data_IF_880124079980
#
_entry.id   IF_880124079980
#
_cell.length_a   1.000
_cell.length_b   1.000
_cell.length_c   1.000
_cell.angle_alpha   90.00
_cell.angle_beta   90.00
_cell.angle_gamma   90.00
#
_symmetry.space_group_name_H-M   'P 1'
#
loop_
_entity.id
_entity.type
_entity.pdbx_description
1 polymer ?
#
# COMPACT_ATOMS: atom_id res chain seq x y z
N UNK A 1 6.74 -7.38 6.42
CA UNK A 1 7.28 -7.85 4.87
C UNK A 1 7.56 -6.57 4.46
N UNK A 2 6.72 -5.55 4.50
CA UNK A 2 6.34 -4.37 3.33
C UNK A 2 7.39 -3.32 3.56
N UNK A 3 7.60 -3.29 5.09
CA UNK A 3 8.81 -2.75 5.14
C UNK A 3 10.01 -2.70 5.09
N UNK A 4 10.59 -4.03 5.12
CA UNK A 4 11.52 -4.76 4.38
C UNK A 4 11.58 -4.56 2.92
N UNK A 5 10.35 -5.01 2.47
CA UNK A 5 10.33 -4.49 1.05
C UNK A 5 10.80 -2.94 0.76
N UNK A 6 9.92 -2.20 1.04
CA UNK A 6 10.47 -0.54 0.79
C UNK A 6 11.97 -0.60 1.03
N UNK A 7 12.19 -0.60 2.42
CA UNK A 7 13.57 -0.52 2.53
C UNK A 7 14.80 -1.10 1.68
N UNK A 8 14.79 -2.15 1.44
CA UNK A 8 15.65 -2.97 0.18
C UNK A 8 15.47 -2.21 -1.05
N UNK A 9 14.64 -1.56 -1.57
CA UNK A 9 14.37 -1.23 -2.37
C UNK A 9 14.68 -0.03 -2.60
N UNK A 10 14.52 1.06 -1.85
CA UNK A 10 14.57 2.30 -1.57
C UNK A 10 15.67 3.18 -1.24
N UNK A 11 16.68 1.42 -0.54
CA UNK A 11 17.60 1.60 0.54
C UNK A 11 17.12 2.57 1.69
N UNK A 12 16.05 2.88 2.12
CA UNK A 12 15.93 3.46 3.04
C UNK A 12 13.96 4.20 3.61
N UNK A 13 13.77 4.30 4.12
CA UNK A 13 12.28 4.45 5.13
C UNK A 13 11.79 6.16 4.95
N UNK A 14 12.64 7.02 5.41
CA UNK A 14 12.73 8.02 6.33
C UNK A 14 12.85 9.32 4.90
N UNK A 15 11.88 10.28 4.52
CA UNK A 15 12.02 10.69 3.55
C UNK A 15 10.97 10.28 2.12
N UNK A 16 10.53 9.08 2.27
CA UNK A 16 9.52 8.59 1.41
C UNK A 16 8.04 9.79 1.54
N UNK A 17 7.30 9.70 0.52
CA UNK A 17 6.62 9.92 0.19
C UNK A 17 5.87 8.98 -0.29
N UNK A 18 4.44 8.36 0.60
CA UNK A 18 3.92 6.79 0.60
C UNK A 18 2.47 7.11 0.07
N UNK A 19 1.22 6.35 -1.07
CA UNK A 19 0.57 6.44 -0.97
C UNK A 19 -0.30 5.09 -0.72
N UNK A 20 -1.27 4.73 0.29
CA UNK A 20 -2.04 3.49 0.05
C UNK A 20 -3.28 3.96 -0.65
N UNK A 21 -4.14 3.04 -1.05
CA UNK A 21 -4.68 3.11 -2.17
C UNK A 21 -5.79 1.67 -1.91
N UNK A 22 -6.60 1.76 -2.15
CA UNK A 22 -8.25 1.09 -2.34
C UNK A 22 -9.23 1.03 -1.09
N UNK A 23 -9.38 -0.20 -0.24
CA UNK A 23 -9.96 -0.23 0.84
C UNK A 23 -9.53 0.03 1.87
N UNK A 24 -9.43 1.11 2.22
CA UNK A 24 -8.43 1.15 3.28
C UNK A 24 -9.22 1.83 4.77
N UNK A 25 -10.92 1.36 5.03
CA UNK A 25 -11.56 1.03 6.04
C UNK A 25 -11.84 -0.48 6.27
N UNK A 26 -11.53 -1.37 5.64
CA UNK A 26 -11.65 -2.87 5.87
C UNK A 26 -10.25 -3.24 5.93
N UNK A 27 -9.20 -2.96 4.63
CA UNK A 27 -7.87 -3.17 5.09
C UNK A 27 -6.70 -3.68 6.02
N UNK A 28 -7.09 -4.64 6.57
CA UNK A 28 -6.03 -4.34 7.84
C UNK A 28 -4.75 -4.53 7.78
N UNK A 29 -4.03 -5.11 6.62
CA UNK A 29 -2.78 -4.55 6.39
C UNK A 29 -2.14 -3.26 5.58
N UNK A 30 -3.56 -2.18 5.32
CA UNK A 30 -2.85 -0.80 4.89
C UNK A 30 -3.13 -0.30 7.09
N UNK A 31 -3.68 -0.54 7.84
CA UNK A 31 -3.64 -0.16 9.08
C UNK A 31 -2.64 -0.85 9.88
N UNK A 32 -2.07 -1.80 9.90
CA UNK A 32 -1.02 -2.20 10.40
C UNK A 32 0.44 -1.20 9.95
N UNK A 33 0.25 -1.32 8.29
CA UNK A 33 0.99 -0.81 7.71
C UNK A 33 1.20 0.86 8.40
N UNK A 34 0.24 1.42 8.35
CA UNK A 34 -0.06 3.01 8.62
C UNK A 34 0.45 3.73 9.79
N UNK A 35 0.28 2.49 10.50
CA UNK A 35 1.28 2.53 12.28
C UNK A 35 2.46 2.39 12.38
N UNK A 36 3.28 1.45 11.56
CA UNK A 36 4.26 1.08 11.20
C UNK A 36 5.22 2.12 10.65
N UNK A 37 4.60 2.74 9.22
CA UNK A 37 5.01 3.94 8.99
C UNK A 37 5.40 5.21 9.62
N UNK A 38 4.24 5.44 10.75
CA UNK A 38 4.23 6.60 11.86
C UNK A 38 5.10 6.31 12.82
N UNK A 39 6.19 5.19 12.61
CA UNK A 39 7.73 5.65 13.02
C UNK A 39 8.78 5.68 12.64
N UNK A 40 8.03 6.45 11.26
CA UNK A 40 9.50 7.01 10.54
C UNK A 40 9.33 8.45 10.42
N UNK A 41 10.19 9.12 9.46
CA UNK A 41 9.37 10.53 9.02
C UNK A 41 9.26 10.17 7.20
N UNK A 42 7.66 9.84 7.40
CA UNK A 42 7.41 9.86 5.96
C UNK A 42 5.73 10.86 5.40
N UNK A 43 5.44 11.42 4.88
CA UNK A 43 4.26 11.98 3.51
C UNK A 43 3.79 10.27 3.68
N UNK A 44 2.52 10.44 4.01
CA UNK A 44 1.02 9.64 3.83
C UNK A 44 0.40 10.15 3.20
N UNK A 45 -0.43 9.66 2.27
CA UNK A 45 -1.40 9.86 1.08
C UNK A 45 -2.30 8.58 0.94
N UNK A 46 -3.66 9.16 1.90
CA UNK A 46 -4.38 8.02 1.78
C UNK A 46 -5.36 8.10 0.45
N UNK A 47 -5.62 7.20 -0.15
CA UNK A 47 -6.43 7.34 -1.51
C UNK A 47 -7.52 6.70 -1.52
N UNK A 48 -8.88 6.68 -1.29
CA UNK A 48 -10.27 5.49 -1.40
C UNK A 48 -11.32 6.49 -1.71
N UNK A 49 -12.64 5.89 -1.64
CA UNK A 49 -13.51 6.36 -1.90
C UNK A 49 -14.29 6.86 -0.89
N UNK A 50 -15.08 7.78 -0.54
CA UNK A 50 -15.69 7.64 0.65
C UNK A 50 -15.88 7.30 1.59
N UNK A 51 -16.53 5.88 1.22
CA UNK A 51 -17.16 4.81 2.21
C UNK A 51 -16.21 3.98 2.35
N UNK A 52 -14.76 3.91 1.99
CA UNK A 52 -14.07 3.06 2.19
C UNK A 52 -12.21 4.07 2.80
N UNK A 53 -12.90 5.03 3.82
CA UNK A 53 -11.83 6.24 4.33
C UNK A 53 -11.13 5.31 5.36
N UNK A 54 -10.15 5.52 5.64
CA UNK A 54 -9.18 4.86 6.31
C UNK A 54 -9.93 5.27 7.65
N UNK A 55 -9.81 4.36 9.18
CA UNK A 55 -10.92 4.52 10.45
C UNK A 55 -9.97 5.78 10.76
N UNK A 56 -10.98 6.00 11.70
CA UNK A 56 -10.85 7.51 12.26
C UNK A 56 -9.71 7.88 13.60
N UNK A 57 -9.89 6.35 14.47
CA UNK A 57 -8.80 5.63 15.46
C UNK A 57 -7.51 5.41 14.85
N UNK A 58 -7.28 4.76 13.53
CA UNK A 58 -5.99 4.82 13.04
C UNK A 58 -5.12 5.98 12.44
N UNK A 59 -6.10 6.97 12.14
CA UNK A 59 -6.16 8.62 11.63
C UNK A 59 -5.38 9.03 12.77
N UNK A 60 -6.49 9.16 13.73
CA UNK A 60 -5.56 9.90 15.20
C UNK A 60 -4.39 9.62 15.71
N UNK A 61 -3.93 8.12 15.62
CA UNK A 61 -3.10 7.66 15.84
C UNK A 61 -1.83 8.13 15.47
N UNK A 62 -1.96 8.31 13.67
CA UNK A 62 -0.85 8.99 12.80
C UNK A 62 -0.99 10.30 12.82
N UNK A 63 -1.55 10.96 12.75
CA UNK A 63 -1.65 12.12 12.06
C UNK A 63 -0.95 13.05 13.01
N UNK A 64 -0.75 12.55 14.23
CA UNK A 64 0.02 13.79 15.00
C UNK A 64 1.89 12.89 15.21
N UNK A 65 1.90 12.18 14.21
CA UNK A 65 3.02 11.36 14.40
C UNK A 65 4.36 11.71 12.49
N UNK A 66 3.43 11.89 11.90
CA UNK A 66 3.47 12.05 10.17
C UNK A 66 1.85 12.85 9.96
N UNK A 67 2.95 13.65 8.31
CA UNK A 67 2.11 14.25 7.28
C UNK A 67 1.13 13.48 6.65
N UNK A 68 -0.34 13.46 7.40
CA UNK A 68 -1.57 12.50 6.70
C UNK A 68 -2.58 13.47 4.97
N UNK A 69 -2.29 13.21 4.20
CA UNK A 69 -3.62 13.56 3.33
C UNK A 69 -4.59 12.94 3.01
N UNK A 70 -5.74 12.88 3.05
CA UNK A 70 -6.33 11.83 2.49
C UNK A 70 -6.98 12.92 0.93
N UNK A 71 -7.40 12.02 -0.20
CA UNK A 71 -8.02 12.38 -1.33
C UNK A 71 -8.49 11.23 -1.64
N UNK A 72 -9.41 11.46 -3.02
CA UNK A 72 -10.07 10.13 -3.90
C UNK A 72 -9.76 9.60 -4.65
N UNK A 73 -8.95 10.54 -5.38
CA UNK A 73 -8.13 10.32 -6.61
C UNK A 73 -6.40 10.35 -6.67
N UNK A 74 -5.82 9.31 -7.37
CA UNK A 74 -4.33 9.25 -7.52
C UNK A 74 -4.14 10.42 -8.24
N UNK A 75 -4.70 11.44 -9.18
CA UNK A 75 -4.48 12.38 -9.76
C UNK A 75 -3.53 13.58 -9.02
N UNK A 76 -2.63 14.22 -9.63
CA UNK A 76 -1.75 14.97 -9.03
C UNK A 76 -0.92 14.51 -7.93
N UNK A 77 -1.31 12.89 -7.02
CA UNK A 77 -0.80 12.62 -6.51
C UNK A 77 0.75 11.01 -7.36
N UNK A 78 0.13 11.04 -7.91
CA UNK A 78 1.15 10.03 -8.36
C UNK A 78 2.62 10.42 -9.31
N UNK A 79 2.66 10.98 -9.79
CA UNK A 79 4.02 12.34 -9.82
C UNK A 79 4.85 12.56 -8.87
N UNK A 80 4.53 12.51 -7.76
CA UNK A 80 5.23 12.70 -6.37
C UNK A 80 5.62 11.83 -5.59
N UNK A 81 4.95 10.26 -5.43
CA UNK A 81 4.93 9.34 -4.38
C UNK A 81 6.43 8.79 -5.04
N UNK A 82 6.87 8.26 -4.02
CA UNK A 82 7.87 7.11 -3.95
C UNK A 82 7.56 5.61 -3.94
N UNK A 83 6.40 5.45 -3.61
CA UNK A 83 5.51 3.90 -2.93
C UNK A 83 4.23 4.05 -3.40
N UNK A 84 3.80 3.55 -4.35
CA UNK A 84 1.79 3.21 -4.21
C UNK A 84 1.48 1.66 -3.73
N UNK A 85 1.33 1.62 -2.62
CA UNK A 85 0.74 0.39 -2.10
C UNK A 85 -0.95 0.56 -2.10
N UNK A 86 -1.37 -1.02 -3.39
CA UNK A 86 -2.29 -0.96 -4.13
C UNK A 86 -3.48 -2.06 -2.85
N UNK A 87 -3.95 -1.56 -2.52
CA UNK A 87 -4.96 -2.70 -2.24
C UNK A 87 -6.73 -3.41 -2.93
N UNK A 88 -6.76 -4.33 -2.83
CA UNK A 88 -8.07 -5.16 -3.17
C UNK A 88 -9.36 -4.57 -2.47
N UNK A 89 -10.50 -4.22 -3.18
CA UNK A 89 -11.35 -4.24 -2.91
C UNK A 89 -12.31 -5.59 -2.17
N UNK A 90 -12.17 -5.33 -1.25
CA UNK A 90 -13.38 -6.87 -0.16
C UNK A 90 -14.70 -6.94 -0.55
N UNK A 91 -15.14 -7.34 -1.82
CA UNK A 91 -16.35 -7.28 -1.90
C UNK A 91 -17.18 -8.40 -0.80
N UNK A 92 -16.41 -9.66 -0.24
CA UNK A 92 -16.82 -10.11 0.97
C UNK A 92 -17.67 -9.42 2.02
N UNK A 93 -17.07 -7.81 2.37
CA UNK A 93 -17.11 -7.29 3.72
C UNK A 93 -18.26 -6.53 2.95
N UNK A 94 -18.86 -6.04 2.09
CA UNK A 94 -20.15 -5.07 1.70
C UNK A 94 -21.15 -5.71 2.47
N UNK A 95 -22.32 -5.04 2.99
CA UNK A 95 -23.26 -5.06 3.21
C UNK A 95 -24.55 -5.71 2.01
N UNK A 96 -24.46 -5.56 1.10
CA UNK A 96 -24.94 -5.85 0.20
C UNK A 96 -24.18 -5.44 -1.46
N UNK A 97 -24.46 -6.05 -2.64
CA UNK A 97 -24.08 -5.88 -3.87
C UNK A 97 -23.93 -4.73 -4.72
N UNK A 98 -25.00 -3.61 -4.58
CA UNK A 98 -24.73 -2.06 -5.17
C UNK A 98 -23.61 -1.24 -4.41
N UNK A 99 -23.55 -1.38 -2.90
CA UNK A 99 -22.33 -0.66 -2.42
C UNK A 99 -21.29 -1.14 -3.18
N UNK A 100 -21.06 -2.52 -3.28
CA UNK A 100 -19.54 -2.96 -3.91
C UNK A 100 -19.67 -2.35 -5.38
N UNK A 101 -20.81 -2.71 -6.26
CA UNK A 101 -20.64 -2.32 -7.70
C UNK A 101 -20.31 -0.68 -7.61
N UNK A 102 -20.56 0.00 -7.00
CA UNK A 102 -20.29 1.65 -6.90
C UNK A 102 -19.04 1.57 -6.84
N UNK A 103 -17.85 0.93 -6.10
CA UNK A 103 -16.74 1.19 -5.73
C UNK A 103 -15.95 0.11 -6.42
N UNK A 104 -16.24 -0.81 -7.21
CA UNK A 104 -15.85 -1.83 -7.91
C UNK A 104 -15.27 -1.26 -9.32
N UNK A 105 -14.20 -1.67 -9.41
CA UNK A 105 -12.93 -0.59 -10.73
C UNK A 105 -12.99 0.69 -10.02
N UNK A 106 -13.36 1.28 -9.11
CA UNK A 106 -12.82 2.34 -8.99
C UNK A 106 -12.00 3.32 -8.80
N UNK A 107 -10.80 2.27 -8.83
CA UNK A 107 -9.28 2.31 -8.93
C UNK A 107 -8.65 0.87 -9.93
N UNK A 108 -7.90 1.09 -10.83
CA UNK A 108 -7.49 0.35 -11.89
C UNK A 108 -6.04 1.01 -12.13
N UNK A 109 -4.75 -0.05 -11.74
CA UNK A 109 -3.36 0.63 -12.11
C UNK A 109 -3.48 0.00 -13.74
N UNK A 110 -2.87 0.87 -14.34
CA UNK A 110 -2.57 -0.03 -15.39
C UNK A 110 -1.42 0.95 -16.17
N UNK A 111 -0.52 1.12 -17.52
CA UNK A 111 0.28 1.57 -17.90
C UNK A 111 0.02 2.91 -17.95
N UNK A 112 -1.14 3.91 -18.37
CA UNK A 112 -1.16 5.00 -18.09
C UNK A 112 -0.86 5.50 -17.08
N UNK A 113 -1.56 5.17 -15.85
CA UNK A 113 -1.10 5.32 -14.40
C UNK A 113 0.81 5.42 -14.31
N UNK A 114 1.17 4.31 -14.91
CA UNK A 114 2.51 4.28 -14.69
C UNK A 114 3.55 5.52 -15.43
N UNK A 115 2.95 6.21 -16.46
CA UNK A 115 3.72 6.63 -17.62
C UNK A 115 3.61 8.11 -16.78
N UNK A 116 2.59 8.06 -15.64
CA UNK A 116 2.89 9.70 -15.18
C UNK A 116 3.74 9.65 -13.84
N UNK A 117 3.93 8.18 -13.81
CA UNK A 117 4.60 7.85 -11.81
C UNK A 117 6.21 8.37 -12.04
N UNK A 118 6.75 8.23 -11.12
CA UNK A 118 8.27 8.50 -11.40
C UNK A 118 9.04 7.28 -11.98
N UNK A 119 9.55 7.32 -12.43
CA UNK A 119 10.82 6.10 -12.93
C UNK A 119 11.23 5.39 -11.67
N UNK A 120 11.70 6.05 -10.60
CA UNK A 120 11.92 5.17 -9.51
C UNK A 120 10.56 4.96 -8.26
N UNK A 121 9.68 5.21 -8.65
CA UNK A 121 8.50 4.75 -7.87
C UNK A 121 8.16 2.70 -7.85
N UNK A 122 8.04 2.67 -6.71
CA UNK A 122 7.41 0.78 -6.69
C UNK A 122 6.06 0.89 -6.54
N UNK A 123 5.32 0.04 -7.13
CA UNK A 123 4.34 -0.20 -6.77
C UNK A 123 4.20 -1.99 -5.67
N UNK A 124 3.19 -1.37 -4.91
CA UNK A 124 3.84 -2.56 -3.49
C UNK A 124 1.71 -3.50 -3.58
N UNK A 125 1.64 -4.31 -3.12
CA UNK A 125 0.29 -4.84 -3.37
C UNK A 125 0.23 -6.68 -2.56
N UNK A 126 -0.52 -6.41 -1.15
CA UNK A 126 -0.62 -7.75 -0.29
C UNK A 126 -0.57 -8.85 -0.96
N UNK A 127 -1.27 -9.22 -2.19
CA UNK A 127 -1.76 -10.17 -2.73
C UNK A 127 -3.48 -10.77 -2.03
N UNK A 128 -3.96 -11.55 -2.67
CA UNK A 128 -3.98 -11.83 -4.47
C UNK A 128 -4.39 -10.82 -4.28
N UNK A 129 -4.37 -10.03 -5.97
CA UNK A 129 -4.95 -8.91 -6.66
C UNK A 129 -5.95 -9.89 -7.79
N UNK A 130 -7.41 -8.87 -8.07
CA UNK A 130 -8.39 -9.86 -9.00
C UNK A 130 -8.34 -8.41 -10.36
N UNK A 131 -8.20 -7.29 -10.16
CA UNK A 131 -8.32 -6.47 -11.46
C UNK A 131 -7.92 -4.87 -11.03
N UNK A 132 -7.47 -4.64 -9.54
CA UNK A 132 -7.39 -3.29 -9.45
C UNK A 132 -5.49 -3.00 -9.69
N UNK A 133 -5.36 -4.16 -10.34
CA UNK A 133 -3.66 -3.78 -10.97
C UNK A 133 -4.19 -4.56 -12.65
N UNK A 134 -3.25 -3.93 -13.31
CA UNK A 134 -3.33 -4.86 -14.74
C UNK A 134 -2.50 -5.40 -15.08
N UNK A 135 -2.78 -6.94 -15.74
CA UNK A 135 -1.22 -7.29 -15.53
C UNK A 135 -0.14 -7.14 -16.76
N UNK A 136 -0.55 -6.36 -17.03
CA UNK A 136 0.76 -5.57 -18.23
C UNK A 136 1.39 -4.37 -17.54
N UNK A 137 0.85 -4.07 -15.95
CA UNK A 137 2.11 -3.79 -15.04
C UNK A 137 3.33 -4.54 -14.60
N UNK A 138 3.00 -5.67 -15.34
CA UNK A 138 4.08 -6.89 -14.20
C UNK A 138 5.41 -6.80 -14.51
N UNK A 139 5.06 -6.52 -15.96
CA UNK A 139 6.65 -5.72 -16.75
C UNK A 139 7.30 -5.05 -16.56
N UNK A 140 6.66 -3.75 -15.81
CA UNK A 140 7.38 -3.04 -15.84
C UNK A 140 8.43 -3.30 -14.48
N UNK A 141 9.47 -2.15 -14.69
CA UNK A 141 10.25 -2.15 -13.07
C UNK A 141 9.76 -1.82 -12.14
N UNK A 142 8.90 -1.23 -11.76
CA UNK A 142 7.80 -0.48 -10.74
C UNK A 142 7.07 -1.60 -9.81
N UNK A 143 6.60 -3.14 -10.59
CA UNK A 143 6.71 -3.63 -9.84
C UNK A 143 7.05 -4.82 -8.97
N UNK A 144 6.78 -4.09 -8.05
CA UNK A 144 7.19 -5.26 -6.38
C UNK A 144 6.79 -5.92 -5.87
N UNK A 145 5.07 -6.14 -5.81
CA UNK A 145 4.70 -7.25 -5.10
C UNK A 145 5.06 -8.69 -5.49
N UNK A 146 5.70 -9.25 -6.52
CA UNK A 146 6.26 -10.31 -6.09
C UNK A 146 7.68 -10.36 -5.41
N UNK A 147 8.45 -9.34 -5.34
CA UNK A 147 9.22 -9.76 -4.46
C UNK A 147 8.96 -9.34 -3.22
N UNK A 148 8.02 -8.90 -2.91
CA UNK A 148 7.51 -8.50 -1.94
C UNK A 148 7.07 -9.80 -1.18
N UNK A 149 6.83 -10.38 -1.61
CA UNK A 149 6.22 -12.09 -1.55
C UNK A 149 7.18 -13.03 -1.25
N UNK A 150 8.06 -12.55 -1.79
CA UNK A 150 9.48 -13.41 -1.69
C UNK A 150 10.24 -12.88 -0.69
N UNK A 151 10.51 -11.53 -0.21
CA UNK A 151 11.11 -11.19 0.95
C UNK A 151 10.15 -11.29 1.90
N UNK A 152 8.80 -11.66 2.46
CA UNK A 152 7.70 -12.43 3.05
C UNK A 152 8.89 -13.64 3.81
N UNK A 153 9.01 -14.62 2.80
CA UNK A 153 9.92 -15.68 3.51
C UNK A 153 10.81 -15.34 4.31
N UNK A 154 11.56 -14.94 3.84
CA UNK A 154 12.93 -14.23 4.13
C UNK A 154 12.59 -13.44 5.93
N UNK A 155 11.63 -12.77 6.17
CA UNK A 155 11.82 -11.93 7.05
C UNK A 155 11.20 -13.17 7.99
N UNK A 156 9.84 -14.18 7.65
CA UNK A 156 9.45 -14.70 8.26
C UNK A 156 10.39 -16.16 8.68
N UNK A 157 11.55 -16.34 7.94
CA UNK A 157 12.51 -17.03 8.77
C UNK A 157 13.51 -16.26 9.72
N UNK A 158 13.62 -14.68 9.51
CA UNK A 158 14.10 -14.31 10.00
C UNK A 158 13.55 -14.08 11.52
N UNK A 159 12.02 -14.09 11.82
CA UNK A 159 11.30 -13.33 13.16
C UNK A 159 11.13 -15.02 13.53
N UNK A 160 11.39 -16.60 13.01
CA UNK A 160 11.49 -17.43 14.10
C UNK A 160 12.81 -17.85 14.68
N UNK A 161 13.49 -17.49 13.61
CA UNK A 161 15.03 -17.49 14.22
C UNK A 161 15.42 -17.13 14.97
N UNK A 162 14.71 -15.24 15.17
CA UNK A 162 15.29 -14.91 16.61
C UNK A 162 14.33 -15.22 17.65
N UNK A 163 12.55 -15.31 17.39
CA UNK A 163 11.54 -15.76 18.66
C UNK A 163 12.27 -17.20 18.96
N UNK A 164 12.71 -18.07 18.70
CA UNK A 164 13.72 -19.27 18.65
C UNK A 164 14.91 -19.13 19.89
N UNK A 165 15.43 -17.81 19.82
CA UNK A 165 17.11 -17.91 20.22
C UNK A 165 17.61 -18.48 18.99
N UNK A 166 17.66 -18.88 17.83
CA UNK A 166 18.70 -19.64 16.82
C UNK A 166 19.85 -18.03 16.30
N UNK A 167 19.45 -17.32 16.50
CA UNK A 167 19.92 -15.75 16.13
C UNK A 167 19.92 -14.55 16.90
N UNK A 168 20.55 -14.01 17.18
CA UNK A 168 20.14 -12.48 18.34
C UNK A 168 20.47 -11.36 17.31
#
# INVERSE_FOLDING_TARGET
>A
IDLCTIRKDKGKIDGLKIALLGDLRYGRTVHSLAYALSLYNVELYLVSPENLRMRKDVLQTIKNRIRVTENSTLEGIIPQIDVLYVTRIQKERFPNAAEYAEVKGAYRIDLKTIEKARKDMIILHPLPRVDEISPEVDSTPQARYFQQVWNGIVVRMALLSLVLGAIK
#
